data_IF_077563618254
#
_entry.id   IF_077563618254
#
_cell.length_a   1.000
_cell.length_b   1.000
_cell.length_c   1.000
_cell.angle_alpha   90.00
_cell.angle_beta   90.00
_cell.angle_gamma   90.00
#
_symmetry.space_group_name_H-M   'P 1'
#
loop_
_entity.id
_entity.type
_entity.pdbx_description
1 polymer ?
#
# COMPACT_ATOMS: atom_id res chain seq x y z
N UNK A 1 -7.69 11.92 16.91
CA UNK A 1 -6.76 10.19 16.06
C UNK A 1 -7.99 9.42 15.37
N UNK A 2 -9.00 9.02 16.15
CA UNK A 2 -9.92 8.30 15.64
C UNK A 2 -11.24 8.74 14.38
N UNK A 3 -11.22 10.09 14.71
CA UNK A 3 -12.08 10.90 13.85
C UNK A 3 -11.14 10.93 12.24
N UNK A 4 -9.53 11.29 12.79
CA UNK A 4 -8.79 11.22 11.40
C UNK A 4 -8.94 9.34 10.66
N UNK A 5 -9.02 8.64 11.29
CA UNK A 5 -9.01 7.63 10.66
C UNK A 5 -10.62 6.99 10.15
N UNK A 6 -11.29 7.20 10.38
CA UNK A 6 -12.55 6.83 10.57
C UNK A 6 -13.29 8.11 9.46
N UNK A 7 -13.58 8.90 9.79
CA UNK A 7 -14.00 10.21 9.02
C UNK A 7 -13.62 10.43 7.69
N UNK A 8 -13.91 11.48 6.65
CA UNK A 8 -13.32 12.39 6.07
C UNK A 8 -13.74 13.82 6.13
N UNK A 9 -13.14 13.91 4.41
CA UNK A 9 -13.10 15.66 4.54
C UNK A 9 -14.49 16.31 4.12
N UNK A 10 -14.76 17.07 4.96
CA UNK A 10 -15.70 18.07 5.04
C UNK A 10 -17.48 17.65 5.07
N UNK A 11 -17.85 17.48 4.83
CA UNK A 11 -19.45 17.16 4.62
C UNK A 11 -19.18 15.49 4.64
N UNK A 12 -18.51 15.11 4.11
CA UNK A 12 -18.08 13.41 3.90
C UNK A 12 -18.89 12.98 2.54
N UNK A 13 -18.89 13.67 1.60
CA UNK A 13 -19.83 13.36 0.31
C UNK A 13 -19.26 11.91 -0.23
N UNK A 14 -17.77 12.37 -0.46
CA UNK A 14 -17.33 11.70 -0.74
C UNK A 14 -17.28 10.14 -0.49
N UNK A 15 -16.84 9.82 1.38
CA UNK A 15 -16.97 8.68 1.81
C UNK A 15 -18.47 8.08 1.58
N UNK A 16 -19.57 8.75 1.63
CA UNK A 16 -20.72 8.32 1.26
C UNK A 16 -20.73 7.46 -0.06
N UNK A 17 -20.33 8.30 -1.36
CA UNK A 17 -20.25 7.70 -2.87
C UNK A 17 -19.39 6.82 -2.93
N UNK A 18 -18.56 7.08 -2.02
CA UNK A 18 -17.42 5.43 -2.10
C UNK A 18 -18.22 4.69 -1.58
N UNK A 19 -18.93 4.34 -0.62
CA UNK A 19 -19.68 3.41 -0.52
C UNK A 19 -20.48 3.01 -0.81
N UNK A 20 -21.79 3.89 -1.57
CA UNK A 20 -22.75 3.27 -1.70
C UNK A 20 -22.37 2.98 -3.39
N UNK A 21 -21.04 3.47 -4.33
CA UNK A 21 -20.92 3.43 -5.70
C UNK A 21 -20.77 1.42 -5.60
N UNK A 22 -20.72 0.81 -4.78
CA UNK A 22 -20.33 -0.67 -4.56
C UNK A 22 -21.95 -1.61 -4.78
N UNK A 23 -22.54 -0.66 -4.53
CA UNK A 23 -24.53 -0.63 -4.87
C UNK A 23 -24.93 -1.12 -6.31
N UNK A 24 -24.07 -0.21 -7.40
CA UNK A 24 -24.46 -0.37 -8.19
C UNK A 24 -23.62 -1.63 -9.31
N UNK A 25 -22.90 -2.11 -8.37
CA UNK A 25 -22.70 -3.47 -9.12
C UNK A 25 -23.09 -4.94 -9.05
N UNK A 26 -23.59 -5.61 -9.56
CA UNK A 26 -23.82 -6.93 -9.40
C UNK A 26 -22.59 -7.88 -9.77
N UNK A 27 -22.61 -8.93 -8.42
CA UNK A 27 -21.72 -9.95 -9.27
C UNK A 27 -22.56 -11.49 -9.72
N UNK A 28 -22.43 -11.28 -11.03
CA UNK A 28 -22.99 -12.38 -11.68
C UNK A 28 -22.35 -13.84 -11.50
N UNK A 29 -23.04 -14.98 -10.54
CA UNK A 29 -22.01 -15.71 -10.64
C UNK A 29 -22.17 -16.97 -12.33
N UNK A 30 -21.28 -17.52 -12.34
CA UNK A 30 -21.70 -18.80 -12.89
C UNK A 30 -21.67 -19.91 -12.66
N UNK A 31 -23.11 -21.07 -13.04
CA UNK A 31 -23.53 -22.11 -12.52
C UNK A 31 -22.19 -23.22 -13.42
N UNK A 32 -22.22 -24.83 -12.19
CA UNK A 32 -21.47 -25.45 -12.80
C UNK A 32 -19.60 -25.30 -13.67
N UNK A 33 -19.21 -24.39 -13.01
CA UNK A 33 -18.37 -24.50 -12.90
C UNK A 33 -17.41 -25.54 -11.82
N UNK A 34 -16.72 -26.20 -12.00
CA UNK A 34 -15.45 -26.86 -10.93
C UNK A 34 -14.64 -25.47 -10.36
N UNK A 35 -15.06 -25.44 -8.93
CA UNK A 35 -14.02 -24.69 -8.60
C UNK A 35 -13.20 -25.46 -7.38
N UNK A 36 -12.96 -26.20 -7.41
CA UNK A 36 -12.69 -27.27 -6.22
C UNK A 36 -11.05 -26.73 -5.92
N UNK A 37 -10.07 -26.01 -7.07
CA UNK A 37 -9.01 -25.74 -7.20
C UNK A 37 -9.32 -24.34 -7.89
N UNK A 38 -8.71 -22.99 -7.32
CA UNK A 38 -9.21 -21.39 -7.38
C UNK A 38 -7.22 -21.29 -7.33
N UNK A 39 -6.79 -21.09 -8.59
CA UNK A 39 -5.61 -20.62 -8.98
C UNK A 39 -5.97 -18.79 -8.49
N UNK A 40 -5.39 -18.09 -7.51
CA UNK A 40 -5.22 -16.72 -7.47
C UNK A 40 -3.68 -16.00 -7.87
N UNK A 41 -2.68 -16.68 -8.04
CA UNK A 41 -1.78 -16.29 -8.79
C UNK A 41 -1.61 -15.52 -9.71
N UNK A 42 -0.89 -14.20 -9.20
CA UNK A 42 -0.83 -13.21 -10.27
C UNK A 42 0.96 -12.36 -10.68
N UNK A 43 0.93 -11.67 -11.43
CA UNK A 43 2.69 -10.86 -11.67
C UNK A 43 1.98 -9.39 -11.59
N UNK A 44 2.66 -8.52 -10.69
CA UNK A 44 2.38 -7.17 -10.81
C UNK A 44 3.76 -6.75 -10.52
N UNK A 45 4.16 -5.68 -11.28
CA UNK A 45 5.21 -5.22 -11.37
C UNK A 45 6.45 -5.63 -11.74
N UNK A 46 6.60 -7.20 -12.18
CA UNK A 46 7.48 -7.99 -12.16
C UNK A 46 7.72 -9.18 -11.05
N UNK A 47 6.85 -8.60 -9.96
CA UNK A 47 6.78 -9.30 -8.81
C UNK A 47 5.56 -10.88 -9.01
N UNK A 48 6.28 -11.52 -8.58
CA UNK A 48 4.66 -12.95 -7.97
C UNK A 48 4.12 -12.68 -6.97
N UNK A 49 2.43 -13.01 -7.27
CA UNK A 49 2.41 -12.51 -6.28
C UNK A 49 1.02 -13.44 -6.20
N UNK A 50 0.42 -14.53 -4.25
CA UNK A 50 0.09 -15.56 -4.28
C UNK A 50 -1.92 -14.78 -4.69
N UNK A 51 -1.85 -14.02 -4.93
CA UNK A 51 -3.39 -13.55 -4.64
C UNK A 51 -3.39 -11.78 -5.45
N UNK A 52 -4.43 -11.06 -5.99
CA UNK A 52 -4.25 -10.05 -7.06
C UNK A 52 -4.22 -8.84 -5.68
N UNK A 53 -3.94 -8.78 -4.73
CA UNK A 53 -4.01 -7.58 -3.94
C UNK A 53 -2.90 -7.18 -3.67
N UNK A 54 -2.71 -5.60 -3.59
CA UNK A 54 -1.85 -5.30 -2.62
C UNK A 54 -1.86 -4.08 -1.67
N UNK A 55 -1.15 -4.04 -1.02
CA UNK A 55 -1.15 -3.11 0.80
C UNK A 55 -0.73 -1.79 0.36
N UNK A 56 -1.69 -0.72 -0.30
CA UNK A 56 -1.99 0.61 -0.39
C UNK A 56 -0.59 1.20 0.80
N UNK A 57 0.02 2.31 0.46
CA UNK A 57 0.98 2.85 1.41
C UNK A 57 0.22 3.66 2.33
N UNK A 58 -0.02 3.55 3.65
CA UNK A 58 -0.28 4.08 5.07
C UNK A 58 0.80 4.89 5.54
N UNK A 59 0.39 6.17 5.98
CA UNK A 59 1.55 6.61 6.89
C UNK A 59 1.11 6.72 8.35
N UNK A 60 2.42 6.66 9.21
CA UNK A 60 1.75 7.11 10.33
C UNK A 60 1.21 5.69 11.26
N UNK A 61 1.93 4.53 10.56
CA UNK A 61 1.18 3.37 11.79
C UNK A 61 1.63 3.33 13.17
N UNK A 62 2.80 3.62 13.48
CA UNK A 62 2.55 3.80 14.61
C UNK A 62 1.62 4.78 15.82
N UNK A 63 1.24 5.50 15.22
CA UNK A 63 -0.10 6.06 16.02
C UNK A 63 -0.69 5.47 16.42
N UNK A 64 -0.91 4.62 15.60
CA UNK A 64 -2.37 3.28 15.51
C UNK A 64 -1.53 1.96 16.62
N UNK A 65 -0.43 1.50 16.01
CA UNK A 65 -0.04 0.06 17.10
C UNK A 65 1.86 0.70 16.93
N UNK A 66 1.70 0.23 17.98
CA UNK A 66 3.50 0.58 18.48
C UNK A 66 4.16 -0.35 17.48
N UNK A 67 3.78 -2.02 16.80
CA UNK A 67 4.92 -2.34 15.90
C UNK A 67 5.02 -1.51 14.30
N UNK A 68 4.03 -0.79 13.59
CA UNK A 68 3.69 0.20 12.63
C UNK A 68 4.25 -1.00 11.61
N UNK A 69 4.60 -0.51 10.75
CA UNK A 69 5.21 -0.65 9.75
C UNK A 69 5.47 -1.87 9.30
N UNK A 70 6.14 -2.19 10.02
CA UNK A 70 7.15 -3.63 10.19
C UNK A 70 6.13 -4.86 10.27
N UNK A 71 5.04 -4.57 11.11
CA UNK A 71 3.65 -5.62 11.03
C UNK A 71 3.05 -6.02 10.07
N UNK A 72 2.73 -5.00 9.84
CA UNK A 72 1.76 -4.83 7.86
C UNK A 72 2.93 -5.47 6.85
N UNK A 73 4.24 -4.92 6.48
CA UNK A 73 5.00 -5.99 5.71
C UNK A 73 5.20 -7.38 6.20
N UNK A 74 5.63 -7.11 7.46
CA UNK A 74 5.44 -9.12 7.84
C UNK A 74 4.27 -9.81 7.40
N UNK A 75 3.20 -9.27 7.54
CA UNK A 75 1.78 -9.92 7.49
C UNK A 75 1.62 -10.14 5.50
N UNK A 76 2.12 -9.18 4.80
CA UNK A 76 1.90 -9.05 3.73
C UNK A 76 2.83 -10.20 3.12
N UNK A 77 4.02 -10.59 3.55
CA UNK A 77 4.97 -11.18 3.03
C UNK A 77 4.50 -12.77 3.29
N UNK A 78 3.72 -12.75 4.48
CA UNK A 78 3.31 -14.02 4.82
C UNK A 78 1.91 -14.61 3.54
N UNK A 79 1.41 -13.41 3.73
CA UNK A 79 0.36 -13.77 2.72
C UNK A 79 0.64 -13.66 0.97
N UNK A 80 2.07 -13.59 0.33
CA UNK A 80 2.27 -13.55 -0.48
C UNK A 80 2.29 -12.40 -1.24
N UNK A 81 2.19 -11.06 -0.57
CA UNK A 81 2.03 -10.07 -1.63
C UNK A 81 2.62 -8.75 -1.26
N UNK A 82 2.63 -7.78 -2.08
CA UNK A 82 3.97 -6.29 -1.90
C UNK A 82 2.95 -5.61 -0.86
N UNK A 83 4.13 -5.13 -0.29
CA UNK A 83 3.96 -4.19 0.77
C UNK A 83 4.45 -2.60 0.55
N UNK A 84 3.56 -1.99 0.53
CA UNK A 84 3.30 -0.69 0.12
C UNK A 84 3.99 0.71 1.36
N UNK A 85 5.31 1.14 1.52
CA UNK A 85 5.57 1.96 2.41
C UNK A 85 5.22 3.04 1.99
N UNK A 86 4.90 4.08 3.09
CA UNK A 86 4.59 5.47 2.33
C UNK A 86 5.51 6.56 3.09
N UNK A 87 5.62 7.65 2.01
CA UNK A 87 6.87 8.20 2.46
C UNK A 87 6.85 8.85 4.00
N UNK A 88 5.61 8.95 4.45
CA UNK A 88 5.24 9.44 5.81
C UNK A 88 5.17 8.35 6.90
N UNK A 89 6.36 6.84 6.67
CA UNK A 89 5.83 6.52 7.57
C UNK A 89 6.50 6.38 8.86
N UNK A 90 6.69 5.80 9.62
CA UNK A 90 7.11 6.20 11.13
C UNK A 90 8.07 5.09 11.41
N UNK A 91 8.40 4.54 10.24
CA UNK A 91 9.42 3.71 9.96
C UNK A 91 10.23 3.87 8.90
N UNK A 92 11.81 3.49 9.07
CA UNK A 92 12.32 4.13 8.26
C UNK A 92 12.64 3.12 6.92
N UNK A 93 12.96 3.29 5.77
CA UNK A 93 13.05 2.12 4.58
C UNK A 93 13.73 1.13 4.74
N UNK A 94 15.02 0.96 5.62
CA UNK A 94 16.00 -0.17 5.97
C UNK A 94 15.72 -0.97 7.36
N UNK A 95 14.71 -0.04 7.76
CA UNK A 95 13.92 -1.02 9.15
C UNK A 95 13.15 -1.92 8.64
N UNK A 96 12.19 -1.43 8.11
CA UNK A 96 11.32 -2.48 7.08
C UNK A 96 11.75 -3.16 6.29
N UNK A 97 13.25 -3.06 5.80
CA UNK A 97 13.70 -3.99 4.40
C UNK A 97 14.07 -5.21 5.93
N UNK A 98 15.20 -4.68 6.85
CA UNK A 98 15.51 -5.77 7.70
C UNK A 98 14.33 -6.44 8.06
N UNK A 99 13.16 -5.93 8.69
CA UNK A 99 11.73 -6.51 9.43
C UNK A 99 11.24 -7.52 8.12
N UNK A 100 11.34 -7.85 6.99
CA UNK A 100 10.70 -8.54 6.32
C UNK A 100 11.65 -8.78 4.83
N UNK A 101 11.58 -10.00 4.39
CA UNK A 101 12.41 -10.10 2.81
C UNK A 101 11.70 -10.40 1.94
N UNK A 102 9.95 -10.04 2.10
CA UNK A 102 8.37 -9.81 1.21
C UNK A 102 9.19 -8.81 0.56
N UNK A 103 8.18 -8.97 -1.11
CA UNK A 103 8.35 -7.79 -2.24
C UNK A 103 7.75 -6.55 -1.40
N UNK A 104 8.57 -5.27 -1.59
CA UNK A 104 8.09 -4.05 -1.38
C UNK A 104 8.54 -3.00 -1.95
N UNK A 105 7.38 -2.25 -1.87
CA UNK A 105 7.12 -0.79 -2.77
C UNK A 105 7.21 0.54 -2.10
N UNK A 106 7.87 1.71 -2.79
CA UNK A 106 8.01 2.49 -1.68
C UNK A 106 7.32 3.75 -2.46
N UNK A 107 5.93 4.68 -1.73
CA UNK A 107 5.23 5.53 -1.86
C UNK A 107 6.13 6.95 -1.51
N UNK A 108 6.59 7.62 -2.96
CA UNK A 108 7.00 8.88 -3.21
C UNK A 108 6.61 10.25 -3.21
N UNK A 109 6.35 11.17 -2.07
CA UNK A 109 5.88 12.67 -2.93
C UNK A 109 7.42 13.40 -3.27
N UNK A 110 7.36 13.94 -4.70
CA UNK A 110 8.53 14.67 -4.85
C UNK A 110 8.28 15.86 -4.13
N UNK A 111 9.86 16.20 -3.90
CA UNK A 111 10.20 17.06 -2.96
C UNK A 111 10.75 18.38 -4.14
N UNK A 112 10.79 19.52 -3.37
CA UNK A 112 11.81 20.71 -4.16
C UNK A 112 13.30 20.20 -4.58
N UNK A 113 13.27 19.47 -3.60
CA UNK A 113 14.66 19.51 -3.03
C UNK A 113 15.61 18.08 -3.81
N UNK A 114 16.16 17.85 -4.82
CA UNK A 114 16.35 16.53 -5.64
C UNK A 114 16.91 16.30 -5.32
N UNK A 115 18.18 16.77 -4.11
CA UNK A 115 19.28 15.68 -3.68
C UNK A 115 18.32 14.68 -2.70
N UNK A 116 17.04 15.19 -1.93
CA UNK A 116 16.42 14.41 -0.99
C UNK A 116 15.78 13.25 -1.82
N UNK A 117 15.26 13.91 -3.02
CA UNK A 117 14.37 13.00 -4.17
C UNK A 117 15.75 11.63 -4.72
N UNK A 118 17.06 11.96 -5.02
CA UNK A 118 18.10 11.05 -5.61
C UNK A 118 18.10 10.24 -4.30
N UNK A 119 18.23 10.71 -3.24
CA UNK A 119 19.12 10.01 -2.15
C UNK A 119 17.62 8.44 -1.51
N UNK A 120 16.51 9.14 -1.38
CA UNK A 120 15.36 8.72 -0.99
C UNK A 120 15.52 7.03 -2.38
N UNK A 121 15.78 7.44 -3.62
CA UNK A 121 15.41 6.10 -4.74
C UNK A 121 17.09 5.29 -4.28
N UNK A 122 17.90 5.91 -3.72
CA UNK A 122 19.09 5.12 -3.71
C UNK A 122 19.23 4.09 -2.31
N UNK A 123 18.69 5.08 -1.45
CA UNK A 123 17.95 4.13 -0.44
C UNK A 123 17.22 2.52 -0.33
N UNK A 124 15.87 3.29 -1.57
CA UNK A 124 15.04 1.86 -1.78
C UNK A 124 16.23 0.74 -2.88
N UNK A 125 16.92 1.45 -3.33
CA UNK A 125 17.41 0.45 -4.35
C UNK A 125 18.71 -0.37 -3.43
N UNK A 126 19.44 0.08 -2.68
CA UNK A 126 20.28 -0.45 -1.75
C UNK A 126 19.58 -1.64 -0.59
N UNK A 127 17.71 -1.08 -0.13
CA UNK A 127 17.00 -2.11 0.70
C UNK A 127 16.35 -2.60 -0.19
N UNK A 128 16.58 -2.90 -1.13
CA UNK A 128 15.84 -4.41 -1.95
C UNK A 128 14.30 -3.97 -2.26
N UNK A 129 13.73 -2.70 -2.63
CA UNK A 129 12.53 -2.29 -3.00
C UNK A 129 12.26 -2.66 -4.46
N UNK A 130 11.78 -3.29 -4.74
CA UNK A 130 11.07 -3.91 -6.13
C UNK A 130 10.35 -2.92 -7.29
N UNK A 131 10.08 -1.58 -6.57
CA UNK A 131 9.54 -0.82 -7.55
C UNK A 131 9.14 0.43 -6.31
N UNK A 132 8.87 1.68 -6.92
CA UNK A 132 8.48 2.84 -6.50
C UNK A 132 7.05 3.31 -7.15
N UNK A 133 5.99 4.20 -6.38
CA UNK A 133 5.14 4.41 -6.41
C UNK A 133 4.76 5.84 -6.60
N UNK A 134 4.56 6.66 -7.47
CA UNK A 134 5.22 8.17 -7.60
C UNK A 134 3.67 8.92 -7.51
N UNK A 135 3.28 9.80 -5.95
CA UNK A 135 1.77 10.39 -6.05
C UNK A 135 1.43 11.47 -6.81
N UNK A 136 0.49 11.79 -7.35
CA UNK A 136 0.62 12.60 -8.42
C UNK A 136 -0.80 13.75 -8.42
N UNK A 137 -1.75 13.38 -7.45
CA UNK A 137 -2.98 13.37 -6.97
C UNK A 137 -3.26 14.68 -5.73
N UNK A 138 -1.96 15.49 -5.19
CA UNK A 138 -1.82 15.94 -4.18
C UNK A 138 -1.50 17.27 -4.72
N UNK A 139 -2.22 17.70 -5.33
CA UNK A 139 -2.34 19.48 -5.77
C UNK A 139 -0.91 20.78 -4.89
N UNK A 140 -1.89 20.58 -3.79
CA UNK A 140 -1.17 21.32 -2.41
C UNK A 140 -1.16 20.27 -1.55
N UNK A 141 -0.49 20.11 -0.47
CA UNK A 141 -0.10 19.79 1.18
C UNK A 141 -1.31 21.59 1.76
N UNK A 142 -1.94 21.29 2.24
CA UNK A 142 -3.03 22.05 2.72
C UNK A 142 -1.99 22.24 4.44
#
# INVERSE_FOLDING_TARGET
MFEFIDGAAEDESTLRRNTEAFLDYDLVPRYLVDVREVDLNTRVLGTELAWPVVLAPTGMSRLFHHTGEISVARAAARSGTIYSLSTTSSVSIEDVARGTEGPKMFQVYVFRDDALNLELIERCKQADYSAMCLTVDVPALG
#
